data_IF_429471480294
#
_entry.id   IF_429471480294
#
_cell.length_a   1.000
_cell.length_b   1.000
_cell.length_c   1.000
_cell.angle_alpha   90.00
_cell.angle_beta   90.00
_cell.angle_gamma   90.00
#
_symmetry.space_group_name_H-M   'P 1'
#
loop_
_entity.id
_entity.type
_entity.pdbx_description
1 polymer ?
#
# COMPACT_ATOMS: atom_id res chain seq x y z
N UNK A 1 -2.22 12.19 10.70
CA UNK A 1 -1.69 10.43 11.76
C UNK A 1 -2.24 11.15 13.30
N UNK A 2 -2.06 12.32 13.80
CA UNK A 2 -2.58 12.01 15.11
C UNK A 2 -4.55 13.02 15.35
N UNK A 3 -4.50 13.32 14.31
CA UNK A 3 -6.27 13.65 14.00
C UNK A 3 -6.85 11.89 14.12
N UNK A 4 -6.24 11.29 13.82
CA UNK A 4 -7.19 9.71 13.39
C UNK A 4 -6.51 9.36 14.96
N UNK A 5 -6.28 9.69 16.15
CA UNK A 5 -6.09 9.15 17.38
C UNK A 5 -6.80 9.89 18.38
N UNK A 6 -7.24 11.21 17.99
CA UNK A 6 -8.09 12.10 18.28
C UNK A 6 -9.58 11.88 18.24
N UNK A 7 -10.27 11.31 17.42
CA UNK A 7 -11.80 10.56 16.65
C UNK A 7 -11.70 9.34 16.59
N UNK A 8 -10.64 8.33 16.81
CA UNK A 8 -10.38 6.62 16.70
C UNK A 8 -10.17 5.98 17.90
N UNK A 9 -9.73 5.22 17.57
CA UNK A 9 -9.39 4.09 18.54
C UNK A 9 -8.19 4.16 18.29
N UNK A 10 -7.03 3.83 19.80
CA UNK A 10 -5.82 3.65 19.33
C UNK A 10 -5.35 2.45 20.29
N UNK A 11 -4.81 1.55 19.86
CA UNK A 11 -4.42 0.69 20.11
C UNK A 11 -3.32 -0.01 20.43
N UNK A 12 -2.81 0.43 21.57
CA UNK A 12 -1.41 0.28 22.26
C UNK A 12 -0.73 -0.96 22.50
N UNK A 13 -1.06 -2.27 22.73
CA UNK A 13 -0.52 -3.49 22.38
C UNK A 13 -0.76 -4.48 20.89
N UNK A 14 -1.35 -3.66 20.00
CA UNK A 14 -1.05 -4.28 18.70
C UNK A 14 0.23 -4.55 18.25
N UNK A 15 0.18 -6.01 17.65
CA UNK A 15 1.26 -6.61 17.30
C UNK A 15 1.16 -7.28 15.78
N UNK A 16 1.52 -6.81 14.71
CA UNK A 16 1.75 -7.26 13.33
C UNK A 16 2.17 -8.99 13.10
N UNK A 17 1.67 -9.91 13.09
CA UNK A 17 1.68 -11.10 12.65
C UNK A 17 3.47 -11.38 12.22
N UNK A 18 4.02 -10.13 11.70
CA UNK A 18 5.05 -10.84 10.54
C UNK A 18 5.98 -8.91 10.66
N UNK A 19 7.68 -9.57 10.98
CA UNK A 19 8.01 -8.30 10.65
C UNK A 19 8.37 -7.73 9.38
N UNK A 20 7.91 -8.94 8.35
CA UNK A 20 8.28 -8.32 6.94
C UNK A 20 6.72 -8.53 6.03
N UNK A 21 6.50 -7.97 5.06
CA UNK A 21 5.64 -7.28 4.00
C UNK A 21 4.54 -8.33 4.02
N UNK A 22 5.17 -9.34 3.15
CA UNK A 22 4.11 -10.98 2.64
C UNK A 22 3.79 -11.35 3.28
N UNK A 23 4.46 -11.70 4.51
CA UNK A 23 3.37 -12.63 5.56
C UNK A 23 2.44 -11.32 6.38
N UNK A 24 2.81 -10.22 6.93
CA UNK A 24 1.88 -9.34 7.41
C UNK A 24 0.77 -9.01 6.49
N UNK A 25 0.87 -9.28 5.10
CA UNK A 25 -0.40 -8.90 4.03
C UNK A 25 -1.14 -9.90 3.94
N UNK A 26 -0.52 -10.64 4.13
CA UNK A 26 -1.42 -12.13 3.77
C UNK A 26 -2.29 -12.53 5.38
N UNK A 27 -1.65 -11.83 5.97
CA UNK A 27 -2.41 -12.45 7.68
C UNK A 27 -3.75 -10.88 7.84
N UNK A 28 -3.28 -10.08 7.46
CA UNK A 28 -4.26 -8.76 7.02
C UNK A 28 -5.37 -9.02 6.41
N UNK A 29 -4.83 -9.63 5.36
CA UNK A 29 -5.99 -10.12 4.19
C UNK A 29 -6.75 -10.96 4.88
N UNK A 30 -6.28 -12.19 5.44
CA UNK A 30 -7.02 -13.19 5.69
C UNK A 30 -7.37 -13.37 7.20
N UNK A 31 -7.20 -12.83 7.75
CA UNK A 31 -7.46 -13.19 9.20
C UNK A 31 -6.01 -14.26 9.83
N UNK A 32 -5.82 -14.48 9.25
CA UNK A 32 -5.11 -16.27 9.43
C UNK A 32 -3.61 -15.71 9.31
N UNK A 33 -2.80 -16.99 10.40
CA UNK A 33 -1.55 -16.80 10.37
C UNK A 33 -1.03 -17.05 9.31
N UNK A 34 0.20 -16.54 8.86
CA UNK A 34 1.05 -16.35 7.44
C UNK A 34 0.95 -17.60 6.71
N UNK A 35 1.92 -18.49 7.62
CA UNK A 35 2.08 -20.31 7.51
C UNK A 35 1.21 -20.78 6.92
N UNK A 36 -0.42 -20.70 7.43
CA UNK A 36 -1.17 -21.53 7.25
C UNK A 36 -2.15 -20.95 5.57
N UNK A 37 -1.56 -20.02 5.56
CA UNK A 37 -1.87 -19.53 3.79
C UNK A 37 -1.34 -19.36 2.86
N UNK A 38 0.30 -20.10 3.08
CA UNK A 38 1.27 -20.49 2.05
C UNK A 38 1.95 -19.28 2.17
N UNK A 39 2.67 -18.42 3.01
CA UNK A 39 3.24 -16.65 3.33
C UNK A 39 3.98 -17.58 4.30
N UNK A 40 4.48 -17.64 4.84
CA UNK A 40 5.79 -18.03 6.14
C UNK A 40 6.95 -16.74 5.81
N UNK A 41 7.07 -16.57 4.79
CA UNK A 41 8.26 -15.29 4.44
C UNK A 41 8.09 -14.66 3.00
N UNK A 42 9.21 -13.76 2.91
CA UNK A 42 9.18 -12.57 1.44
C UNK A 42 8.61 -13.49 0.23
N UNK A 43 7.59 -12.95 -0.40
CA UNK A 43 7.42 -13.48 -2.05
C UNK A 43 8.39 -12.68 -3.08
N UNK A 44 9.42 -12.75 -3.30
CA UNK A 44 10.42 -12.36 -4.12
C UNK A 44 9.91 -13.20 -5.85
N UNK A 45 10.48 -11.90 -6.95
CA UNK A 45 10.21 -12.75 -7.70
C UNK A 45 11.28 -13.58 -8.24
N UNK A 46 12.66 -13.92 -7.36
CA UNK A 46 13.55 -14.42 -7.69
C UNK A 46 13.56 -15.69 -7.32
N UNK A 47 13.03 -16.95 -7.81
CA UNK A 47 12.61 -18.67 -7.50
C UNK A 47 13.25 -19.35 -6.42
N UNK A 48 14.62 -18.51 -6.17
CA UNK A 48 16.01 -18.84 -5.20
C UNK A 48 15.78 -18.61 -3.76
N UNK A 49 15.13 -17.13 -3.89
CA UNK A 49 14.71 -16.36 -2.58
C UNK A 49 13.24 -16.23 -2.43
N UNK A 50 12.82 -16.91 -3.04
CA UNK A 50 10.85 -17.09 -2.36
C UNK A 50 11.08 -17.52 -1.32
N UNK A 51 10.19 -17.21 -1.08
CA UNK A 51 10.04 -17.97 0.74
C UNK A 51 8.15 -18.01 1.11
N UNK A 52 8.04 -18.00 0.09
CA UNK A 52 6.27 -18.14 0.09
C UNK A 52 5.45 -18.27 -1.20
N UNK A 53 4.18 -18.82 -0.88
CA UNK A 53 3.10 -18.43 -2.66
C UNK A 53 1.96 -18.55 -1.38
N UNK A 54 1.13 -17.49 -2.13
CA UNK A 54 0.12 -17.26 -1.11
C UNK A 54 -1.21 -18.36 -1.95
N UNK A 55 -1.84 -19.21 -0.96
CA UNK A 55 -2.94 -20.06 -1.58
C UNK A 55 -4.06 -19.51 -1.64
N UNK A 56 -3.94 -20.00 -3.14
CA UNK A 56 -5.61 -19.51 -3.59
C UNK A 56 -6.60 -19.75 -3.16
N UNK A 57 -6.61 -20.88 -2.34
CA UNK A 57 -8.02 -21.28 -1.79
C UNK A 57 -7.96 -20.81 -0.55
N UNK A 58 -7.01 -19.83 -0.53
CA UNK A 58 -7.34 -18.79 1.30
C UNK A 58 -8.24 -17.79 0.81
N UNK A 59 -9.60 -17.47 1.81
CA UNK A 59 -10.48 -16.58 1.72
C UNK A 59 -10.05 -15.25 1.88
N UNK A 60 -10.38 -14.12 1.45
CA UNK A 60 -9.74 -12.54 1.62
C UNK A 60 -10.93 -11.98 1.82
N UNK A 61 -10.32 -10.80 2.82
CA UNK A 61 -11.44 -9.97 3.47
C UNK A 61 -11.91 -9.15 2.44
N UNK A 62 -11.43 -8.42 1.29
CA UNK A 62 -12.35 -7.93 -0.33
C UNK A 62 -13.20 -9.27 -0.81
N UNK A 63 -12.48 -10.74 -0.65
CA UNK A 63 -13.43 -11.42 -1.48
C UNK A 63 -15.02 -11.72 -0.34
N UNK A 64 -14.84 -11.63 0.63
CA UNK A 64 -15.96 -11.33 1.90
C UNK A 64 -16.70 -9.99 1.51
N UNK A 65 -16.27 -9.25 1.59
CA UNK A 65 -16.84 -7.89 1.20
C UNK A 65 -17.80 -7.77 0.00
N UNK A 66 -16.91 -7.91 -1.08
CA UNK A 66 -17.60 -8.50 -2.60
C UNK A 66 -18.88 -9.54 -2.79
N UNK A 67 -18.93 -10.30 -1.71
CA UNK A 67 -19.93 -11.40 -1.64
C UNK A 67 -20.82 -10.45 -0.77
N UNK A 68 -20.49 -9.47 -0.06
CA UNK A 68 -21.13 -8.91 0.85
C UNK A 68 -22.33 -7.49 0.05
N UNK A 69 -21.74 -7.42 -0.65
CA UNK A 69 -22.44 -6.17 -2.08
C UNK A 69 -20.90 -5.12 -1.93
N UNK A 70 -20.11 -4.94 -1.28
CA UNK A 70 -19.14 -4.04 -1.65
C UNK A 70 -18.61 -4.01 -3.04
N UNK A 71 -18.44 -2.83 -3.28
CA UNK A 71 -16.79 -2.43 -3.93
C UNK A 71 -15.77 -2.34 -3.94
N UNK A 72 -14.70 -3.24 -4.11
CA UNK A 72 -13.86 -3.31 -3.86
C UNK A 72 -12.29 -2.87 -4.59
N UNK A 73 -11.63 -2.43 -3.40
CA UNK A 73 -10.27 -1.00 -4.53
C UNK A 73 -8.96 -1.63 -3.48
N UNK A 74 -8.44 -2.03 -3.99
CA UNK A 74 -6.42 -1.61 -4.12
C UNK A 74 -6.18 -1.04 -4.86
N UNK A 75 -4.90 0.14 -3.68
CA UNK A 75 -4.70 1.42 -4.41
C UNK A 75 -3.05 1.02 -3.35
N UNK A 76 -1.96 1.04 -4.53
CA UNK A 76 -0.97 0.95 -3.62
C UNK A 76 -0.37 -0.41 -3.83
N UNK A 77 0.58 -0.58 -2.88
CA UNK A 77 1.68 -1.99 -3.03
C UNK A 77 0.65 -3.28 -2.54
N UNK A 78 0.97 -4.43 -3.56
CA UNK A 78 0.42 -5.79 -3.67
C UNK A 78 1.58 -6.82 -2.54
N UNK A 79 2.49 -7.19 -3.18
CA UNK A 79 2.98 -7.71 -2.48
C UNK A 79 3.00 -9.41 -2.05
N UNK A 80 1.44 -9.64 -2.55
CA UNK A 80 1.04 -11.02 -3.02
C UNK A 80 1.47 -12.56 -3.60
N UNK A 81 2.00 -11.66 -5.03
CA UNK A 81 2.29 -12.76 -6.32
C UNK A 81 1.68 -11.42 -7.18
N UNK A 82 2.69 -11.70 -8.20
CA UNK A 82 3.06 -10.88 -9.47
C UNK A 82 2.21 -12.05 -10.73
N UNK A 83 1.64 -12.83 -10.81
CA UNK A 83 1.08 -13.61 -11.53
C UNK A 83 -0.25 -14.33 -11.17
N UNK A 84 -1.16 -14.73 -12.12
CA UNK A 84 -2.26 -15.71 -11.83
C UNK A 84 -2.33 -16.87 -11.37
N UNK A 85 -2.64 -17.51 -10.09
CA UNK A 85 -4.34 -16.65 -9.41
C UNK A 85 -3.61 -15.81 -8.62
N UNK A 86 -2.74 -15.33 -7.73
CA UNK A 86 -2.23 -14.02 -7.21
C UNK A 86 -2.48 -12.84 -7.06
N UNK A 87 -3.29 -12.56 -8.68
CA UNK A 87 -2.92 -11.22 -9.01
C UNK A 87 -4.09 -10.46 -8.25
N UNK A 88 -4.42 -9.10 -7.77
CA UNK A 88 -5.12 -8.33 -6.85
C UNK A 88 -6.74 -8.56 -7.34
N UNK A 89 -6.98 -8.54 -8.60
CA UNK A 89 -7.84 -8.72 -9.00
C UNK A 89 -8.99 -9.92 -8.84
N UNK A 90 -8.19 -11.15 -8.91
CA UNK A 90 -8.40 -11.88 -8.47
C UNK A 90 -8.34 -12.70 -7.59
N UNK A 91 -7.91 -11.62 -6.36
CA UNK A 91 -8.16 -11.97 -4.32
C UNK A 91 -8.91 -11.14 -4.40
N UNK A 92 -10.26 -10.96 -5.06
CA UNK A 92 -11.39 -10.28 -4.35
C UNK A 92 -11.49 -8.18 -4.82
N UNK A 93 -10.58 -7.85 -5.48
CA UNK A 93 -10.77 -6.65 -5.47
C UNK A 93 -11.04 -6.73 -6.69
N UNK A 94 -11.85 -5.00 -6.98
CA UNK A 94 -12.75 -4.74 -8.22
C UNK A 94 -11.65 -4.29 -9.10
N UNK A 95 -10.78 -3.37 -8.57
CA UNK A 95 -10.50 -2.47 -8.75
C UNK A 95 -8.91 -2.59 -8.31
N UNK A 96 -7.84 -2.82 -8.71
CA UNK A 96 -6.43 -2.38 -8.73
C UNK A 96 -5.68 -1.35 -9.29
N UNK A 97 -5.19 -0.59 -8.52
CA UNK A 97 -3.97 0.76 -9.40
C UNK A 97 -3.04 0.92 -8.02
N UNK A 98 -1.69 0.34 -9.01
CA UNK A 98 -0.39 0.13 -7.68
C UNK A 98 0.85 -0.47 -8.22
N UNK A 99 1.67 -0.97 -7.16
CA UNK A 99 2.55 -1.89 -7.44
C UNK A 99 2.26 -3.56 -6.78
N UNK A 100 2.54 -4.12 -7.99
CA UNK A 100 2.74 -5.86 -7.62
C UNK A 100 3.57 -6.70 -6.77
N UNK A 101 4.79 -5.67 -7.19
CA UNK A 101 5.83 -6.44 -6.00
C UNK A 101 6.77 -6.20 -5.13
N UNK A 102 8.18 -6.61 -4.75
CA UNK A 102 8.13 -6.40 -3.01
C UNK A 102 8.38 -5.05 -3.10
N UNK A 103 9.01 -4.16 -3.61
CA UNK A 103 9.68 -2.78 -3.05
C UNK A 103 10.19 -2.17 -4.32
N UNK A 104 10.22 -0.78 -4.41
CA UNK A 104 10.24 0.09 -5.54
C UNK A 104 11.90 0.33 -4.93
N UNK A 105 12.67 0.67 -6.33
CA UNK A 105 13.85 0.59 -6.56
C UNK A 105 14.32 2.31 -6.28
N UNK A 106 13.19 2.33 -7.02
CA UNK A 106 12.85 4.24 -7.13
C UNK A 106 11.73 5.14 -6.93
N UNK A 107 11.62 5.75 -6.12
CA UNK A 107 9.81 6.20 -6.30
C UNK A 107 9.18 6.99 -7.26
N UNK A 108 9.84 7.08 -8.42
CA UNK A 108 9.60 8.67 -9.49
C UNK A 108 9.28 7.61 -10.48
N UNK A 109 10.44 6.31 -11.08
CA UNK A 109 10.33 5.43 -11.78
C UNK A 109 9.60 4.09 -11.94
N UNK A 110 9.71 3.76 -10.55
CA UNK A 110 8.38 2.63 -10.19
C UNK A 110 8.94 1.40 -10.45
N UNK A 111 10.33 1.42 -10.77
CA UNK A 111 11.15 -0.20 -11.21
C UNK A 111 11.40 -0.63 -10.17
N UNK A 112 11.35 -2.06 -10.39
CA UNK A 112 12.30 -3.18 -9.38
C UNK A 112 13.07 -3.98 -10.16
N UNK A 113 14.38 -4.31 -10.06
CA UNK A 113 14.95 -4.67 -10.75
C UNK A 113 15.30 -4.64 -12.34
N UNK A 114 14.84 -3.11 -12.71
CA UNK A 114 14.84 -2.97 -13.96
C UNK A 114 13.12 -3.40 -14.88
N UNK A 115 12.67 -4.24 -14.14
CA UNK A 115 10.98 -4.52 -14.38
C UNK A 115 10.17 -3.43 -13.90
N UNK A 116 9.09 -3.17 -14.55
CA UNK A 116 7.98 -2.21 -14.34
C UNK A 116 6.84 -3.69 -13.67
N UNK A 117 6.32 -2.72 -12.45
CA UNK A 117 5.04 -4.00 -11.87
C UNK A 117 4.10 -2.54 -11.55
N UNK A 118 3.97 -1.54 -12.34
CA UNK A 118 2.89 -0.84 -11.96
C UNK A 118 1.57 -0.98 -12.57
N UNK A 119 0.32 -1.27 -12.41
CA UNK A 119 -0.39 -1.90 -12.85
C UNK A 119 -1.97 -0.82 -12.98
N UNK A 120 -2.55 -0.80 -13.88
CA UNK A 120 -4.30 -0.37 -13.59
C UNK A 120 -5.03 -1.82 -14.11
N UNK A 121 -5.63 -2.72 -13.25
CA UNK A 121 -6.01 -3.76 -12.68
C UNK A 121 -5.44 -5.18 -14.05
N UNK A 122 -5.27 -5.24 -14.98
CA UNK A 122 -4.79 -6.13 -15.77
C UNK A 122 -3.14 -5.00 -16.65
N UNK A 123 -3.43 -4.28 -16.93
CA UNK A 123 -3.05 -3.20 -18.16
C UNK A 123 -1.52 -2.48 -17.29
N UNK A 124 -0.45 -3.03 -17.52
CA UNK A 124 0.75 -2.23 -17.18
C UNK A 124 0.58 -0.78 -17.56
N UNK A 125 1.34 -0.08 -16.56
CA UNK A 125 1.05 1.55 -16.95
C UNK A 125 2.86 2.23 -16.70
N UNK A 126 2.89 3.38 -16.95
CA UNK A 126 4.15 3.42 -17.06
C UNK A 126 3.76 4.99 -16.36
N UNK A 127 3.30 5.39 -14.91
CA UNK A 127 3.05 6.88 -14.10
C UNK A 127 4.21 7.74 -14.19
N UNK A 128 3.99 9.14 -14.51
CA UNK A 128 5.02 10.31 -13.79
C UNK A 128 4.51 10.60 -12.22
N UNK A 129 5.67 11.05 -11.75
CA UNK A 129 5.69 11.70 -10.25
C UNK A 129 5.93 10.38 -9.24
N UNK A 130 5.58 11.12 -8.06
CA UNK A 130 6.46 10.30 -6.76
C UNK A 130 5.24 9.29 -6.47
N UNK A 131 5.38 8.08 -6.23
CA UNK A 131 4.25 7.12 -5.83
C UNK A 131 3.10 7.08 -5.16
N UNK A 132 4.10 8.30 -3.56
CA UNK A 132 3.21 8.20 -2.46
C UNK A 132 1.66 9.60 -2.97
N UNK A 133 2.34 10.61 -4.02
CA UNK A 133 1.23 11.02 -4.53
C UNK A 133 0.49 10.63 -5.43
N UNK A 134 1.18 9.31 -6.44
CA UNK A 134 0.14 8.67 -6.75
C UNK A 134 -0.81 8.06 -6.51
N UNK A 135 -0.62 7.17 -5.16
CA UNK A 135 -1.70 6.64 -4.71
C UNK A 135 -2.60 7.05 -3.98
N UNK A 136 -2.13 8.75 -3.45
CA UNK A 136 -2.82 9.38 -2.66
C UNK A 136 -3.67 10.25 -3.89
N UNK A 137 -3.69 10.27 -5.10
CA UNK A 137 -4.28 11.12 -5.90
C UNK A 137 -5.69 10.24 -6.71
N UNK A 138 -5.21 9.12 -6.96
CA UNK A 138 -5.62 7.49 -7.32
C UNK A 138 -6.72 7.48 -6.24
N UNK A 139 -6.35 7.36 -4.65
CA UNK A 139 -7.44 7.40 -3.79
C UNK A 139 -8.75 7.83 -3.79
N UNK A 140 -7.83 9.70 -3.77
CA UNK A 140 -9.16 10.70 -3.54
C UNK A 140 -9.86 10.27 -5.01
N UNK A 141 -9.79 10.36 -5.74
CA UNK A 141 -10.39 10.02 -7.46
C UNK A 141 -10.77 9.19 -6.91
N UNK A 142 -10.80 7.37 -6.70
CA UNK A 142 -11.69 6.78 -6.31
C UNK A 142 -12.87 7.24 -5.26
N UNK A 143 -12.75 7.35 -4.13
CA UNK A 143 -13.48 7.94 -3.53
C UNK A 143 -14.49 8.56 -3.92
N UNK A 144 -14.65 9.70 -4.15
CA UNK A 144 -14.89 10.82 -4.99
C UNK A 144 -16.07 9.83 -6.51
N UNK A 145 -15.37 8.99 -7.37
CA UNK A 145 -16.48 8.27 -7.81
C UNK A 145 -17.10 7.45 -7.18
N UNK A 146 -16.54 6.65 -5.96
CA UNK A 146 -17.90 5.39 -5.76
C UNK A 146 -18.53 5.77 -4.45
N UNK A 147 -18.55 7.69 -3.88
CA UNK A 147 -19.34 7.88 -3.21
C UNK A 147 -20.52 8.37 -4.01
N UNK A 148 -20.20 8.40 -5.27
CA UNK A 148 -21.96 8.51 -6.06
C UNK A 148 -22.78 7.50 -6.04
N UNK A 149 -22.26 6.72 -5.97
CA UNK A 149 -22.48 5.03 -6.08
C UNK A 149 -23.87 4.54 -5.07
N UNK A 150 -24.65 3.80 -5.29
CA UNK A 150 -25.50 2.72 -4.30
C UNK A 150 -24.77 2.19 -3.15
N UNK A 151 -23.72 1.45 -4.01
CA UNK A 151 -23.02 0.28 -3.02
C UNK A 151 -21.95 1.04 -2.13
N UNK A 152 -21.63 -0.09 -1.00
CA UNK A 152 -20.58 0.45 -0.11
C UNK A 152 -19.56 0.14 -0.43
N UNK A 153 -18.50 1.14 -0.57
CA UNK A 153 -17.54 0.22 -0.78
C UNK A 153 -15.89 0.03 0.40
N UNK A 154 -15.11 -0.66 0.06
CA UNK A 154 -14.20 -0.68 0.62
C UNK A 154 -12.27 -0.86 -0.19
N UNK A 155 -11.93 0.51 0.79
CA UNK A 155 -10.09 1.18 -0.13
C UNK A 155 -9.56 0.38 0.66
N UNK A 156 -8.58 -0.60 0.47
CA UNK A 156 -7.24 -1.05 0.74
C UNK A 156 -6.29 -0.34 -0.11
N UNK A 157 -6.31 1.49 0.89
CA UNK A 157 -4.56 2.18 0.44
C UNK A 157 -3.75 1.63 0.77
N UNK A 158 -2.80 1.06 0.43
CA UNK A 158 -1.39 0.22 0.91
C UNK A 158 -0.23 1.25 0.12
N UNK A 159 0.60 2.21 0.93
CA UNK A 159 1.55 3.02 0.74
C UNK A 159 2.94 2.20 0.58
N UNK A 160 3.73 2.56 -0.42
CA UNK A 160 5.14 2.34 -0.31
C UNK A 160 6.16 2.80 0.92
N UNK A 161 6.04 4.07 0.96
CA UNK A 161 6.59 4.82 2.45
C UNK A 161 6.00 4.53 3.74
N UNK A 162 7.26 4.22 4.36
CA UNK A 162 8.45 4.72 4.59
C UNK A 162 9.45 3.99 4.01
N UNK A 163 8.96 2.50 3.04
CA UNK A 163 10.16 1.76 2.69
C UNK A 163 11.15 2.46 1.99
N UNK A 164 12.49 1.32 2.02
CA UNK A 164 13.82 1.73 1.45
C UNK A 164 13.23 1.80 -0.10
N UNK A 165 13.89 2.80 -1.72
CA UNK A 165 15.11 3.86 -0.77
C UNK A 165 14.38 4.85 -0.22
N UNK A 166 14.88 5.73 0.86
CA UNK A 166 14.52 6.44 1.68
C UNK A 166 14.57 7.70 0.50
N UNK A 167 13.65 8.36 -0.67
CA UNK A 167 14.17 9.49 -1.32
C UNK A 167 12.59 10.29 -1.44
N UNK A 168 12.46 10.98 -0.44
CA UNK A 168 11.50 11.72 -0.36
C UNK A 168 11.12 12.85 -1.40
N UNK A 169 10.48 13.95 -1.96
CA UNK A 169 10.56 15.23 -2.48
C UNK A 169 11.97 15.93 -1.85
N UNK A 170 12.37 16.88 -2.84
CA UNK A 170 13.50 17.57 -1.87
C UNK A 170 13.20 18.48 -0.99
N UNK A 171 12.12 19.00 -1.39
CA UNK A 171 11.55 20.10 -0.67
C UNK A 171 11.12 19.68 0.86
N UNK A 172 11.11 18.74 1.43
CA UNK A 172 10.37 17.90 2.96
C UNK A 172 12.00 17.67 3.37
N UNK A 173 12.86 17.30 2.69
CA UNK A 173 14.32 16.85 3.48
C UNK A 173 14.79 18.38 3.52
N UNK A 174 14.91 19.63 2.57
CA UNK A 174 15.13 21.11 3.17
C UNK A 174 14.24 21.37 4.37
N UNK A 175 12.84 21.62 4.39
CA UNK A 175 12.10 21.40 5.44
C UNK A 175 12.74 20.73 7.15
N UNK A 176 13.13 19.65 6.77
CA UNK A 176 13.51 19.01 8.22
C UNK A 176 15.11 19.35 8.39
N UNK A 177 16.16 19.77 7.37
CA UNK A 177 16.99 19.98 7.72
C UNK A 177 17.03 21.48 8.59
N UNK A 178 16.20 22.40 8.09
CA UNK A 178 16.47 23.73 8.32
C UNK A 178 15.85 23.74 9.82
N UNK A 179 14.91 22.72 10.17
CA UNK A 179 14.51 22.45 11.59
C UNK A 179 15.33 21.80 12.29
N UNK A 180 16.38 21.47 12.03
CA UNK A 180 17.17 20.45 12.98
C UNK A 180 18.81 20.12 11.91
N UNK A 181 19.20 21.13 11.45
CA UNK A 181 20.56 20.93 11.07
C UNK A 181 21.65 19.71 11.25
N UNK A 182 21.88 19.31 12.76
CA UNK A 182 22.19 18.86 13.50
C UNK A 182 22.24 16.94 12.84
N UNK A 183 20.80 16.79 11.79
CA UNK A 183 20.80 15.55 11.75
C UNK A 183 21.55 15.25 10.57
N UNK A 184 21.92 14.00 10.81
CA UNK A 184 22.57 12.71 9.20
C UNK A 184 21.14 13.08 8.78
N UNK A 185 22.24 12.83 7.22
CA UNK A 185 21.41 13.22 5.83
C UNK A 185 20.73 11.77 5.73
N UNK A 186 20.67 10.46 6.20
CA UNK A 186 19.76 9.75 6.11
C UNK A 186 18.53 9.81 6.74
N UNK A 187 19.08 10.36 8.32
CA UNK A 187 18.41 10.32 9.43
C UNK A 187 17.14 11.26 8.88
N UNK A 188 17.43 12.80 8.28
CA UNK A 188 16.79 13.63 7.72
C UNK A 188 15.80 12.88 6.67
N UNK A 189 16.55 12.50 5.51
CA UNK A 189 15.89 11.53 4.02
C UNK A 189 14.49 10.65 5.17
N UNK A 190 14.56 9.61 5.90
CA UNK A 190 13.80 8.96 6.40
C UNK A 190 12.63 9.88 7.53
N UNK A 191 12.98 11.31 7.97
CA UNK A 191 11.61 11.82 8.40
C UNK A 191 11.03 12.41 7.75
N UNK A 192 11.74 13.33 6.56
CA UNK A 192 11.31 13.82 5.27
C UNK A 192 9.75 12.68 4.76
N UNK A 193 10.51 11.43 4.53
CA UNK A 193 9.45 10.59 3.67
C UNK A 193 8.28 10.35 4.75
N UNK A 194 8.10 9.94 5.70
CA UNK A 194 7.33 9.75 6.80
C UNK A 194 5.88 11.70 6.97
N UNK A 195 7.01 12.17 6.96
CA UNK A 195 5.92 13.65 6.81
C UNK A 195 5.37 13.99 5.76
N UNK A 196 6.21 13.65 4.47
CA UNK A 196 5.63 13.32 3.16
C UNK A 196 3.87 12.43 3.16
N UNK A 197 4.40 11.31 3.83
CA UNK A 197 3.50 9.83 3.81
C UNK A 197 2.26 10.72 4.53
N UNK A 198 2.62 11.28 5.78
CA UNK A 198 1.42 11.77 6.30
C UNK A 198 0.75 13.03 5.51
N UNK A 199 1.66 13.84 5.33
CA UNK A 199 0.55 14.92 4.22
C UNK A 199 -0.30 14.49 3.84
N UNK A 200 0.33 13.85 2.58
CA UNK A 200 -0.68 12.73 1.85
C UNK A 200 -1.63 12.17 2.37
N UNK A 201 -1.35 11.56 3.54
CA UNK A 201 -2.44 10.49 3.86
C UNK A 201 -3.68 11.58 4.72
N UNK A 202 -3.30 13.15 4.97
CA UNK A 202 -3.93 13.87 5.38
C UNK A 202 -5.16 14.82 3.93
N UNK A 203 -4.52 14.38 2.88
CA UNK A 203 -5.27 14.46 1.70
C UNK A 203 -6.67 14.08 1.51
N UNK A 204 -5.99 12.81 1.74
CA UNK A 204 -7.06 11.43 1.70
C UNK A 204 -8.51 11.43 2.48
N UNK A 205 -7.73 11.90 3.95
CA UNK A 205 -8.93 11.92 5.09
C UNK A 205 -9.98 12.46 5.24
N UNK A 206 -9.96 13.85 4.41
CA UNK A 206 -11.25 15.02 3.96
C UNK A 206 -12.08 14.42 3.06
N UNK A 207 -11.50 13.84 2.26
CA UNK A 207 -12.31 13.09 1.10
C UNK A 207 -13.05 12.11 1.73
N UNK A 208 -12.84 11.51 2.62
CA UNK A 208 -13.65 10.08 2.77
C UNK A 208 -14.28 10.90 3.81
N UNK A 209 -14.65 11.57 4.76
CA UNK A 209 -14.86 11.97 6.06
C UNK A 209 -16.19 13.23 5.25
N UNK A 210 -16.36 13.75 3.88
CA UNK A 210 -16.91 14.77 3.50
C UNK A 210 -17.60 13.73 2.65
N UNK A 211 -17.74 12.50 1.90
CA UNK A 211 -18.02 11.14 1.07
C UNK A 211 -19.06 10.02 1.45
N UNK A 212 -18.25 9.97 2.84
CA UNK A 212 -19.03 8.98 3.83
C UNK A 212 -20.00 9.00 4.71
#
# INVERSE_FOLDING_TARGET
IDRIFETGVRLDNFYANSSVSSPSRAALLTGRFPAMVGVPGVIRPSVDQNWGYFDPSAVTMPEVLKNGGYRTALIGKWHLGWESPNLPNERGFDHFHGFLADMMDDYYTHRRQGGNYMYLNDKEIDPKGHATELFTSWSVDYIKKEAKEKNPFFLYLAYNAPHSPLQPPVEWVNKVQERDKSLPVKRARLIALIEHLDYNIGKVIPVSYTHL
#
